data_IF_820725962292
#
_entry.id   IF_820725962292
#
_cell.length_a   1.000
_cell.length_b   1.000
_cell.length_c   1.000
_cell.angle_alpha   90.00
_cell.angle_beta   90.00
_cell.angle_gamma   90.00
#
_symmetry.space_group_name_H-M   'P 1'
#
loop_
_entity.id
_entity.type
_entity.pdbx_description
1 polymer ?
#
# COMPACT_ATOMS: atom_id res chain seq x y z
N UNK A 1 6.60 8.75 -24.07
CA UNK A 1 7.45 7.56 -24.35
C UNK A 1 6.87 6.81 -24.21
N UNK A 2 6.84 5.57 -25.67
CA UNK A 2 6.50 4.75 -25.89
C UNK A 2 6.70 2.97 -24.59
N UNK A 3 5.74 2.72 -24.41
CA UNK A 3 6.24 2.12 -22.71
C UNK A 3 7.15 0.57 -23.33
N UNK A 4 7.99 0.56 -22.91
CA UNK A 4 8.55 -1.21 -22.97
C UNK A 4 7.74 -1.96 -22.22
N UNK A 5 6.94 -2.66 -23.10
CA UNK A 5 5.98 -3.78 -22.77
C UNK A 5 6.56 -5.14 -23.20
N UNK A 6 6.04 -6.51 -22.67
CA UNK A 6 5.89 -6.77 -21.09
C UNK A 6 6.90 -6.26 -20.34
N UNK A 7 6.31 -5.40 -18.95
CA UNK A 7 6.75 -5.15 -18.02
C UNK A 7 7.67 -6.24 -17.11
N UNK A 8 8.69 -6.05 -16.15
CA UNK A 8 9.03 -7.17 -15.56
C UNK A 8 7.84 -7.29 -14.55
N UNK A 9 7.81 -8.52 -13.57
CA UNK A 9 6.86 -8.95 -12.58
C UNK A 9 7.61 -8.77 -11.51
N UNK A 10 7.33 -7.98 -10.23
CA UNK A 10 8.07 -7.29 -9.31
C UNK A 10 8.24 -8.50 -8.49
N UNK A 11 9.39 -8.63 -7.85
CA UNK A 11 10.40 -10.03 -7.40
C UNK A 11 9.91 -9.86 -5.67
N UNK A 12 10.07 -10.73 -5.02
CA UNK A 12 10.01 -10.86 -3.67
C UNK A 12 11.52 -9.81 -2.78
N UNK A 13 11.69 -8.50 -3.17
CA UNK A 13 12.54 -7.52 -2.65
C UNK A 13 12.31 -6.71 -1.29
N UNK A 14 13.33 -6.06 -1.12
CA UNK A 14 13.18 -5.51 0.25
C UNK A 14 13.16 -4.37 -0.82
N UNK A 15 12.50 -3.20 -0.09
CA UNK A 15 12.97 -1.93 -0.75
C UNK A 15 12.83 -0.57 0.82
N UNK A 16 14.14 0.13 0.23
CA UNK A 16 14.44 0.23 1.87
C UNK A 16 14.07 2.02 1.62
N UNK A 17 13.75 2.45 2.74
CA UNK A 17 13.28 3.91 2.54
C UNK A 17 13.86 4.44 3.47
N UNK A 18 13.81 5.66 3.94
CA UNK A 18 14.23 6.52 5.02
C UNK A 18 13.64 6.23 6.83
N UNK A 19 12.67 6.17 6.73
CA UNK A 19 11.38 6.04 7.71
C UNK A 19 10.91 4.31 8.13
N UNK A 20 10.53 3.90 6.40
CA UNK A 20 10.12 2.86 6.27
C UNK A 20 11.19 1.67 5.72
N UNK A 21 10.91 0.72 5.50
CA UNK A 21 11.36 -0.28 4.94
C UNK A 21 9.98 -1.69 4.54
N UNK A 22 10.33 -1.96 3.48
CA UNK A 22 9.10 -2.82 2.80
C UNK A 22 10.12 -4.09 2.84
N UNK A 23 9.52 -5.08 3.67
CA UNK A 23 10.33 -6.67 3.31
C UNK A 23 8.86 -7.52 2.80
N UNK A 24 9.42 -8.63 2.18
CA UNK A 24 8.51 -9.91 2.01
C UNK A 24 8.06 -10.22 3.26
N UNK A 25 6.67 -10.51 3.03
CA UNK A 25 5.58 -11.27 3.98
C UNK A 25 6.68 -12.40 4.71
N UNK A 26 6.68 -12.30 5.41
CA UNK A 26 7.79 -13.58 6.39
C UNK A 26 6.61 -13.50 8.05
N UNK A 27 6.95 -14.92 8.75
CA UNK A 27 6.56 -15.29 10.11
C UNK A 27 6.98 -14.42 11.07
N UNK A 28 8.36 -13.97 10.64
CA UNK A 28 9.25 -13.01 11.82
C UNK A 28 8.27 -11.76 11.95
N UNK A 29 7.40 -11.15 10.82
CA UNK A 29 6.70 -10.17 11.13
C UNK A 29 5.67 -10.42 12.18
N UNK A 30 4.74 -11.74 12.45
CA UNK A 30 3.80 -12.17 13.29
C UNK A 30 3.53 -10.84 14.33
N UNK A 31 4.66 -10.75 15.18
CA UNK A 31 4.40 -9.99 16.29
C UNK A 31 3.71 -8.56 16.06
N UNK A 32 4.48 -7.82 15.45
CA UNK A 32 3.83 -6.70 14.83
C UNK A 32 3.27 -6.66 14.29
N UNK A 33 2.50 -7.53 13.38
CA UNK A 33 1.16 -7.76 12.88
C UNK A 33 0.22 -7.89 13.16
N UNK A 34 0.17 -8.69 14.48
CA UNK A 34 -0.60 -8.46 15.15
C UNK A 34 -0.78 -7.35 16.25
N UNK A 35 -0.11 -6.72 16.53
CA UNK A 35 0.08 -5.95 16.93
C UNK A 35 -1.00 -4.68 16.11
N UNK A 36 0.02 -4.54 14.98
CA UNK A 36 -1.10 -3.62 13.78
C UNK A 36 -2.55 -3.73 13.33
N UNK A 37 -3.23 -5.31 14.01
CA UNK A 37 -4.57 -5.65 13.57
C UNK A 37 -5.19 -5.64 15.03
N UNK A 38 -5.13 -5.19 15.96
CA UNK A 38 -5.79 -4.99 17.35
C UNK A 38 -7.23 -3.76 16.77
N UNK A 39 -7.68 -3.18 15.80
CA UNK A 39 -8.60 -2.78 15.40
C UNK A 39 -9.31 -3.57 14.33
N UNK A 40 -10.64 -3.79 14.82
CA UNK A 40 -11.30 -4.64 14.05
C UNK A 40 -12.32 -3.61 13.04
N UNK A 41 -12.41 -2.73 13.25
CA UNK A 41 -12.56 -1.84 12.24
C UNK A 41 -11.66 -1.67 10.82
N UNK A 42 -11.04 -1.79 11.59
CA UNK A 42 -9.92 -1.44 10.70
C UNK A 42 -9.87 -2.91 8.96
N UNK A 43 -10.60 -4.00 9.43
CA UNK A 43 -11.00 -4.69 8.37
C UNK A 43 -12.05 -4.99 7.79
N UNK A 44 -13.13 -3.87 8.02
CA UNK A 44 -14.33 -3.89 7.75
C UNK A 44 -14.65 -4.01 6.08
N UNK A 45 -13.78 -3.20 5.19
CA UNK A 45 -13.84 -3.49 3.62
C UNK A 45 -12.28 -4.13 2.85
N UNK A 46 -11.73 -4.88 3.87
CA UNK A 46 -10.76 -5.93 3.71
C UNK A 46 -11.50 -6.78 3.31
N UNK A 47 -10.91 -8.05 2.39
CA UNK A 47 -11.34 -9.46 2.21
C UNK A 47 -11.38 -10.34 3.48
N UNK A 48 -9.59 -9.92 4.41
CA UNK A 48 -9.70 -10.75 5.04
C UNK A 48 -10.93 -10.21 6.58
N UNK A 49 -10.64 -10.65 7.95
CA UNK A 49 -11.02 -11.17 8.63
C UNK A 49 -9.79 -10.71 9.70
N UNK A 50 -10.38 -9.98 10.76
CA UNK A 50 -9.26 -9.58 12.01
C UNK A 50 -8.75 -11.28 12.62
N UNK A 51 -7.30 -11.17 12.32
CA UNK A 51 -6.79 -12.57 13.19
C UNK A 51 -7.24 -12.28 15.03
N UNK A 52 -7.75 -14.06 15.31
CA UNK A 52 -8.41 -14.31 16.88
C UNK A 52 -7.23 -14.36 17.63
N UNK A 53 -5.85 -14.73 16.54
CA UNK A 53 -4.56 -14.93 17.80
C UNK A 53 -3.52 -14.99 16.76
N UNK A 54 -2.38 -15.18 17.28
CA UNK A 54 -0.91 -15.43 17.02
C UNK A 54 -1.23 -16.68 15.93
N UNK A 55 -2.00 -17.54 15.96
CA UNK A 55 -1.86 -19.04 15.42
C UNK A 55 -2.48 -18.63 14.34
N UNK A 56 -3.78 -17.69 14.16
CA UNK A 56 -4.51 -17.46 12.71
C UNK A 56 -3.83 -16.66 12.41
N UNK A 57 -2.72 -15.66 12.74
CA UNK A 57 -2.11 -14.44 12.22
C UNK A 57 -0.98 -15.45 11.56
N UNK A 58 -0.03 -16.88 12.05
CA UNK A 58 0.78 -17.53 11.37
C UNK A 58 0.35 -17.99 10.31
N UNK A 59 -0.87 -18.60 10.07
CA UNK A 59 -1.29 -19.77 9.29
C UNK A 59 -1.80 -18.14 8.31
N UNK A 60 -2.19 -17.13 8.24
CA UNK A 60 -2.38 -16.50 7.38
C UNK A 60 -1.37 -15.63 6.21
N UNK A 61 -0.29 -15.65 7.05
CA UNK A 61 1.33 -15.16 6.93
C UNK A 61 1.63 -16.40 5.71
N UNK A 62 1.30 -17.61 6.16
CA UNK A 62 2.10 -18.60 5.36
C UNK A 62 1.51 -19.41 4.45
N UNK A 63 -0.28 -18.57 4.21
CA UNK A 63 -0.52 -18.59 3.07
C UNK A 63 -0.29 -18.02 1.95
N UNK A 64 0.16 -16.24 2.37
CA UNK A 64 -0.07 -15.40 1.54
C UNK A 64 1.38 -15.08 1.52
N UNK A 65 2.28 -15.53 1.97
CA UNK A 65 3.81 -15.17 1.82
C UNK A 65 4.44 -16.42 0.43
N UNK A 66 3.59 -17.01 0.17
CA UNK A 66 4.01 -17.66 -1.10
C UNK A 66 3.45 -17.75 -2.35
N UNK A 67 2.31 -17.47 -2.62
CA UNK A 67 1.76 -17.52 -4.10
C UNK A 67 1.88 -15.87 -4.52
N UNK A 68 2.24 -16.27 -5.92
CA UNK A 68 3.35 -14.85 -6.71
C UNK A 68 1.92 -14.40 -7.29
N UNK A 69 0.43 -14.42 -7.07
CA UNK A 69 -0.64 -13.32 -7.60
C UNK A 69 -0.93 -12.72 -6.96
N UNK A 70 -0.42 -12.17 -5.52
CA UNK A 70 -0.19 -10.77 -4.68
C UNK A 70 1.29 -10.97 -4.05
N UNK A 71 1.99 -10.27 -4.21
CA UNK A 71 3.15 -9.94 -3.52
C UNK A 71 2.80 -9.16 -2.44
N UNK A 72 2.61 -9.66 -0.78
CA UNK A 72 2.81 -8.81 0.27
C UNK A 72 3.92 -9.01 0.54
N UNK A 73 3.99 -7.14 1.31
CA UNK A 73 5.33 -6.84 2.36
C UNK A 73 4.81 -6.42 3.53
N UNK A 74 5.45 -6.56 4.47
CA UNK A 74 5.51 -5.78 5.63
C UNK A 74 6.43 -4.93 5.43
N UNK A 75 5.06 -4.01 6.09
CA UNK A 75 6.04 -2.40 6.48
C UNK A 75 6.33 -2.00 8.03
N UNK A 76 7.91 -2.01 8.07
CA UNK A 76 8.77 -1.81 9.08
C UNK A 76 9.19 -0.48 9.37
N UNK A 77 8.63 -0.13 10.12
CA UNK A 77 8.75 1.16 11.35
C UNK A 77 10.86 1.15 11.24
N UNK A 78 11.37 1.68 10.61
CA UNK A 78 12.92 1.63 11.02
C UNK A 78 13.42 2.14 12.12
N UNK A 79 12.35 3.20 12.90
CA UNK A 79 12.88 3.57 14.26
C UNK A 79 12.91 2.63 15.19
N UNK A 80 12.02 2.37 14.69
CA UNK A 80 11.72 0.72 16.36
C UNK A 80 12.12 -0.86 15.47
N UNK A 81 12.36 -1.14 14.02
CA UNK A 81 12.69 -2.31 13.96
C UNK A 81 11.18 -3.46 13.23
N UNK A 82 10.14 -2.43 14.11
CA UNK A 82 8.68 -3.26 14.06
C UNK A 82 8.24 -3.41 13.24
N UNK A 83 7.69 -4.89 12.40
CA UNK A 83 6.09 -4.07 11.66
C UNK A 83 5.01 -3.54 11.61
N UNK A 84 4.36 -2.41 11.44
CA UNK A 84 3.60 -1.59 11.75
C UNK A 84 2.14 -1.81 10.99
N UNK A 85 1.96 -2.35 10.06
CA UNK A 85 1.15 -2.96 8.81
C UNK A 85 1.98 -3.34 7.50
N UNK A 86 0.91 -4.00 6.73
CA UNK A 86 0.92 -4.81 5.35
C UNK A 86 0.56 -3.87 3.75
N UNK A 87 0.73 -4.49 3.08
CA UNK A 87 0.53 -4.47 1.64
C UNK A 87 0.99 -5.11 0.79
N UNK A 88 0.03 -4.97 -0.96
CA UNK A 88 0.51 -6.25 -1.68
C UNK A 88 0.49 -5.39 -2.89
N UNK A 89 1.46 -5.94 -3.66
CA UNK A 89 1.22 -5.49 -5.27
C UNK A 89 0.30 -6.83 -5.64
N UNK A 90 -0.81 -6.26 -6.29
CA UNK A 90 -1.78 -7.34 -7.15
C UNK A 90 -2.22 -6.96 -8.57
N UNK A 91 -3.09 -8.03 -8.97
CA UNK A 91 -3.54 -7.59 -9.84
C UNK A 91 -2.53 -7.63 -11.13
N UNK A 92 -1.08 -7.91 -11.32
CA UNK A 92 -0.41 -7.87 -11.89
C UNK A 92 -0.50 -7.72 -13.41
N UNK A 93 -0.16 -7.27 -14.51
CA UNK A 93 -0.81 -7.78 -15.67
C UNK A 93 0.39 -6.83 -16.79
N UNK A 94 2.08 -7.35 -16.67
CA UNK A 94 2.90 -7.28 -17.26
C UNK A 94 2.70 -6.44 -18.39
N UNK A 95 1.90 -7.64 -19.50
CA UNK A 95 1.09 -7.05 -20.64
C UNK A 95 1.13 -5.70 -21.73
N UNK A 96 0.18 -5.22 -20.35
CA UNK A 96 -0.49 -3.94 -20.07
C UNK A 96 0.50 -2.76 -19.11
N UNK A 97 1.34 -3.32 -18.62
CA UNK A 97 1.87 -2.48 -18.03
C UNK A 97 1.15 -2.15 -16.27
N UNK A 98 0.20 -2.74 -16.04
CA UNK A 98 -0.85 -2.51 -15.52
C UNK A 98 -0.40 -3.15 -14.07
N UNK A 99 -0.92 -2.55 -12.64
CA UNK A 99 -0.50 -3.11 -11.51
C UNK A 99 -1.39 -2.30 -9.97
N UNK A 100 -1.50 -3.19 -9.30
CA UNK A 100 -2.44 -2.61 -8.18
C UNK A 100 -1.68 -2.54 -7.09
N UNK A 101 -2.06 -1.94 -6.45
CA UNK A 101 -1.40 -1.73 -4.89
C UNK A 101 -2.78 -2.00 -3.76
N UNK A 102 -2.94 -3.02 -3.04
CA UNK A 102 -4.15 -3.25 -2.26
C UNK A 102 -3.88 -3.77 -0.98
N UNK A 103 -4.18 -5.05 0.13
CA UNK A 103 -4.46 -5.37 1.32
C UNK A 103 -3.83 -4.35 2.10
N UNK A 104 -4.41 -3.09 1.87
CA UNK A 104 -2.83 -2.31 3.01
C UNK A 104 -4.06 -2.28 4.20
N UNK A 105 -3.17 -2.76 5.33
CA UNK A 105 -3.69 -2.88 6.55
C UNK A 105 -2.30 -2.01 7.45
N UNK A 106 -2.27 -0.46 7.71
CA UNK A 106 -1.95 0.08 8.81
C UNK A 106 -2.14 0.46 9.93
N UNK A 107 -1.61 -0.47 10.92
CA UNK A 107 -1.69 -0.42 11.86
C UNK A 107 -1.71 0.94 12.43
N UNK A 108 -2.36 1.39 13.93
CA UNK A 108 -2.19 2.64 14.53
C UNK A 108 -0.56 2.98 14.61
N UNK A 109 -0.12 2.24 14.87
CA UNK A 109 1.88 2.38 15.39
C UNK A 109 2.34 3.67 13.95
N UNK A 110 1.87 3.09 12.72
CA UNK A 110 1.95 3.73 12.06
C UNK A 110 0.98 4.16 10.64
N UNK A 111 0.16 4.36 11.07
CA UNK A 111 -1.33 4.81 10.24
C UNK A 111 -0.63 6.46 10.37
N UNK A 112 -1.07 7.10 9.34
CA UNK A 112 -0.81 8.92 8.96
C UNK A 112 0.49 9.21 9.50
N UNK A 113 1.10 8.55 9.21
CA UNK A 113 2.51 9.04 9.89
C UNK A 113 3.62 8.60 8.32
N UNK A 114 4.75 9.56 8.48
CA UNK A 114 6.08 9.54 7.81
C UNK A 114 5.87 8.34 6.97
N UNK A 115 6.25 6.89 7.80
CA UNK A 115 6.52 5.75 7.58
C UNK A 115 5.06 5.01 7.07
N UNK A 116 4.00 5.15 6.89
CA UNK A 116 2.79 4.58 5.64
C UNK A 116 3.37 5.56 4.44
N UNK A 117 3.61 6.94 4.40
CA UNK A 117 3.64 7.65 3.57
C UNK A 117 4.51 7.71 2.31
N UNK A 118 5.89 7.08 3.27
CA UNK A 118 6.90 6.57 2.64
C UNK A 118 6.90 5.14 1.78
N UNK A 119 6.68 4.23 2.63
CA UNK A 119 5.63 2.60 2.66
C UNK A 119 4.90 2.99 1.35
N UNK A 120 4.33 3.63 1.07
CA UNK A 120 3.44 3.88 -0.59
C UNK A 120 4.21 4.67 -1.36
N UNK A 121 5.13 5.44 -1.26
CA UNK A 121 6.20 6.00 -1.81
C UNK A 121 7.03 5.14 -2.19
N UNK A 122 7.44 4.31 -1.82
CA UNK A 122 8.38 3.02 -1.91
C UNK A 122 8.48 2.36 -2.47
N UNK A 123 6.78 1.53 -3.11
CA UNK A 123 5.69 1.23 -3.79
C UNK A 123 5.49 1.50 -5.08
N UNK A 124 5.49 3.24 -5.04
CA UNK A 124 5.02 3.31 -6.34
C UNK A 124 6.96 4.12 -7.17
N UNK A 125 7.37 4.24 -6.67
CA UNK A 125 8.92 4.77 -7.00
C UNK A 125 9.55 3.08 -8.01
N UNK A 126 9.00 2.21 -7.26
CA UNK A 126 9.19 0.92 -7.81
C UNK A 126 8.88 0.09 -9.04
N UNK A 127 7.53 0.52 -8.89
CA UNK A 127 6.41 0.59 -9.54
C UNK A 127 7.17 1.07 -11.46
N UNK A 128 7.22 2.34 -11.36
CA UNK A 128 7.13 3.26 -12.06
C UNK A 128 8.91 3.30 -12.79
N UNK A 129 9.37 3.32 -11.51
CA UNK A 129 11.02 3.59 -11.92
C UNK A 129 11.97 2.38 -12.37
N UNK A 130 11.86 0.88 -11.77
CA UNK A 130 12.47 -0.20 -11.60
C UNK A 130 11.86 -1.05 -12.42
N UNK A 131 10.61 -0.81 -12.53
CA UNK A 131 9.45 -2.24 -13.13
C UNK A 131 8.90 -1.46 -14.30
N UNK A 132 9.03 -0.04 -14.93
CA UNK A 132 8.68 0.54 -16.01
C UNK A 132 7.28 0.17 -16.36
N UNK A 133 6.08 0.00 -15.01
CA UNK A 133 4.57 0.22 -15.08
C UNK A 133 4.33 1.65 -15.61
N UNK A 134 3.35 1.39 -16.16
CA UNK A 134 2.59 3.16 -16.84
C UNK A 134 1.49 3.06 -16.16
N UNK A 135 0.72 2.23 -14.86
CA UNK A 135 -0.47 2.35 -14.28
C UNK A 135 -0.29 1.51 -12.77
N UNK A 136 -0.52 2.28 -12.11
CA UNK A 136 -0.62 2.05 -10.59
C UNK A 136 -1.98 2.11 -9.82
N UNK A 137 -2.62 1.32 -9.28
CA UNK A 137 -4.17 1.18 -9.41
C UNK A 137 -4.23 1.25 -7.89
N UNK A 138 -5.22 1.49 -7.24
CA UNK A 138 -5.46 1.61 -6.17
C UNK A 138 -7.56 1.76 -6.08
N UNK A 139 -7.77 0.92 -5.51
CA UNK A 139 -9.06 0.13 -5.49
C UNK A 139 -9.57 0.14 -4.31
N UNK A 140 -10.81 0.09 -3.25
CA UNK A 140 -11.45 0.29 -2.51
C UNK A 140 -13.50 -0.01 -2.74
N UNK A 141 -13.74 -0.38 -1.52
CA UNK A 141 -15.34 -0.30 -1.14
C UNK A 141 -15.59 1.00 -1.34
N UNK A 142 -16.55 1.20 -2.16
CA UNK A 142 -17.27 2.86 -2.22
C UNK A 142 -17.46 3.61 -0.78
N UNK A 143 -17.69 2.96 -0.09
CA UNK A 143 -18.43 3.50 1.37
C UNK A 143 -17.10 3.27 2.08
N UNK A 144 -16.21 3.18 1.83
CA UNK A 144 -14.43 3.29 2.61
C UNK A 144 -13.66 4.95 2.34
N UNK A 145 -14.38 5.67 3.11
CA UNK A 145 -14.26 7.30 2.93
C UNK A 145 -12.76 7.32 3.45
N UNK A 146 -12.46 6.72 4.34
CA UNK A 146 -10.80 7.26 4.43
C UNK A 146 -9.88 6.45 3.45
N UNK A 147 -10.12 5.26 2.82
CA UNK A 147 -9.47 4.79 1.76
C UNK A 147 -9.35 5.80 0.86
N UNK A 148 -10.81 6.23 0.15
CA UNK A 148 -10.51 6.88 -0.80
C UNK A 148 -9.95 8.46 -0.57
N UNK A 149 -9.70 9.24 0.71
CA UNK A 149 -9.19 10.36 0.74
C UNK A 149 -7.57 9.86 0.68
N UNK A 150 -7.25 8.84 1.16
CA UNK A 150 -6.02 8.21 1.41
C UNK A 150 -5.66 7.98 0.06
N UNK A 151 -6.31 7.57 -0.76
CA UNK A 151 -5.82 7.31 -2.87
C UNK A 151 -5.82 8.71 -3.30
N UNK A 152 -6.42 9.75 -2.66
CA UNK A 152 -6.16 11.32 -3.20
C UNK A 152 -5.03 11.90 -2.74
N UNK A 153 -4.62 11.94 -1.57
CA UNK A 153 -3.76 12.00 -0.15
C UNK A 153 -2.56 11.85 -1.49
N UNK A 154 -2.54 10.55 -1.69
CA UNK A 154 -1.44 9.95 -2.43
C UNK A 154 -1.10 10.55 -4.16
N UNK A 155 -2.16 10.93 -4.52
CA UNK A 155 -1.74 11.50 -5.60
C UNK A 155 -2.91 10.55 -6.82
N UNK A 156 -3.60 9.54 -6.47
CA UNK A 156 -4.28 8.62 -7.29
C UNK A 156 -5.28 9.59 -8.02
N UNK A 157 -5.79 9.75 -8.84
CA UNK A 157 -6.89 10.22 -9.90
C UNK A 157 -8.00 9.51 -9.52
N UNK A 158 -9.25 9.83 -9.49
CA UNK A 158 -10.11 9.08 -9.36
C UNK A 158 -11.09 8.56 -10.57
N UNK A 159 -11.16 7.36 -11.25
CA UNK A 159 -11.54 7.35 -12.56
C UNK A 159 -12.87 7.13 -12.33
N UNK A 160 -13.66 6.27 -11.63
CA UNK A 160 -15.17 5.69 -11.45
C UNK A 160 -15.54 5.09 -10.24
N UNK A 161 -16.78 4.51 -10.35
CA UNK A 161 -17.45 3.46 -9.74
C UNK A 161 -18.09 2.12 -10.55
N UNK A 162 -17.50 1.41 -10.07
CA UNK A 162 -18.45 0.02 -10.50
C UNK A 162 -19.12 -0.46 -9.98
N UNK A 163 -20.31 -0.08 -9.94
CA UNK A 163 -21.83 -0.46 -9.13
C UNK A 163 -21.84 -2.05 -9.25
N UNK A 164 -22.01 -2.57 -8.15
CA UNK A 164 -22.17 -3.89 -7.71
C UNK A 164 -21.66 -5.10 -8.77
N UNK A 165 -19.90 -4.37 -8.46
CA UNK A 165 -18.69 -5.11 -8.38
C UNK A 165 -18.82 -6.48 -7.94
N UNK A 166 -18.51 -6.61 -6.85
CA UNK A 166 -18.62 -7.60 -6.11
C UNK A 166 -19.51 -7.53 -5.27
N UNK A 167 -20.01 -8.89 -4.34
CA UNK A 167 -20.38 -9.45 -3.36
C UNK A 167 -19.07 -9.78 -2.49
N UNK A 168 -19.47 -9.48 -0.98
CA UNK A 168 -18.65 -9.35 0.07
C UNK A 168 -19.07 -8.92 1.45
N UNK A 169 -19.01 -10.13 2.30
CA UNK A 169 -18.95 -10.32 3.63
C UNK A 169 -20.54 -9.92 3.75
N UNK A 170 -20.91 -10.60 2.84
CA UNK A 170 -23.06 -10.33 3.16
C UNK A 170 -23.53 -9.45 2.45
N UNK A 171 -22.52 -8.51 1.59
CA UNK A 171 -23.19 -7.52 1.46
C UNK A 171 -22.50 -7.07 -0.35
N UNK A 172 -23.57 -6.47 -0.80
CA UNK A 172 -22.98 -5.38 -2.18
C UNK A 172 -21.96 -4.78 -1.86
N UNK A 173 -20.98 -4.59 -2.78
CA UNK A 173 -19.73 -3.81 -3.32
C UNK A 173 -19.81 -3.18 -4.04
N UNK A 174 -20.34 -1.90 -4.40
CA UNK A 174 -19.66 -0.84 -5.22
C UNK A 174 -17.82 -0.85 -5.15
N UNK A 175 -17.27 -0.40 -6.28
CA UNK A 175 -15.81 -0.27 -6.16
C UNK A 175 -15.66 0.86 -6.69
N UNK A 176 -14.75 1.73 -5.93
CA UNK A 176 -14.35 2.90 -6.41
C UNK A 176 -12.95 2.67 -6.87
N UNK A 177 -12.35 3.12 -7.84
CA UNK A 177 -11.37 3.00 -8.71
C UNK A 177 -10.35 4.38 -9.18
N UNK A 178 -9.43 3.88 -8.74
CA UNK A 178 -8.64 5.22 -8.92
C UNK A 178 -7.22 4.96 -9.46
N UNK A 179 -6.25 6.01 -9.92
CA UNK A 179 -5.18 5.51 -11.22
C UNK A 179 -3.90 6.51 -10.62
N UNK A 180 -2.84 6.51 -10.33
CA UNK A 180 -1.45 6.90 -10.39
C UNK A 180 -0.80 6.75 -11.93
N UNK A 181 -0.75 7.87 -12.84
CA UNK A 181 0.05 7.31 -14.24
C UNK A 181 1.56 7.09 -14.11
N UNK A 182 2.64 6.91 -15.21
CA UNK A 182 3.84 7.24 -15.21
C UNK A 182 4.00 8.64 -15.82
N UNK A 183 3.04 9.17 -16.79
CA UNK A 183 3.41 10.50 -17.19
C UNK A 183 3.17 11.32 -15.98
N UNK A 184 2.38 11.01 -14.63
CA UNK A 184 2.25 11.93 -13.12
C UNK A 184 3.33 11.69 -12.33
N UNK A 185 4.09 10.33 -12.60
CA UNK A 185 5.11 9.93 -11.40
C UNK A 185 5.88 11.11 -10.94
N UNK A 186 6.60 11.39 -12.33
CA UNK A 186 7.86 12.55 -12.13
C UNK A 186 7.57 13.72 -11.03
N UNK A 187 6.41 14.32 -11.45
CA UNK A 187 6.24 15.31 -10.35
C UNK A 187 5.24 14.70 -8.83
N UNK A 188 4.95 13.88 -9.29
CA UNK A 188 4.43 13.49 -7.28
C UNK A 188 5.73 12.76 -6.53
N UNK A 189 6.35 12.37 -7.12
CA UNK A 189 7.97 11.61 -6.91
C UNK A 189 9.01 12.34 -6.71
N UNK A 190 8.62 13.66 -7.27
CA UNK A 190 9.72 14.73 -6.62
C UNK A 190 8.38 15.25 -5.10
N UNK A 191 7.49 15.75 -5.44
CA UNK A 191 6.56 15.80 -3.95
C UNK A 191 6.49 15.08 -2.71
N UNK A 192 6.58 13.57 -2.91
CA UNK A 192 7.25 13.01 -1.87
C UNK A 192 8.03 12.92 -1.55
N UNK A 193 9.49 13.39 -2.01
CA UNK A 193 10.55 13.75 -1.69
C UNK A 193 11.16 14.74 -1.27
N UNK A 194 10.47 15.92 -0.85
CA UNK A 194 10.44 16.88 -0.64
C UNK A 194 9.59 16.75 0.87
N UNK A 195 8.40 16.20 0.79
CA UNK A 195 7.35 15.96 1.59
C UNK A 195 8.23 15.45 3.17
N UNK A 196 8.90 13.89 2.27
CA UNK A 196 9.94 13.06 3.21
C UNK A 196 11.34 13.66 3.93
N UNK A 197 11.09 14.79 3.81
CA UNK A 197 12.92 15.42 3.83
C UNK A 197 12.81 15.87 5.54
N UNK A 198 13.71 15.59 6.08
CA UNK A 198 13.68 15.53 8.12
C UNK A 198 12.85 16.87 8.39
N UNK A 199 13.13 17.73 7.63
CA UNK A 199 12.46 19.65 8.05
C UNK A 199 11.40 19.45 7.87
N UNK A 200 10.23 18.89 7.31
CA UNK A 200 9.09 18.37 7.23
C UNK A 200 8.12 17.94 8.36
N UNK A 201 9.17 17.59 9.57
CA UNK A 201 8.57 16.90 10.83
C UNK A 201 9.59 17.11 11.89
N UNK A 202 8.58 17.65 12.67
CA UNK A 202 8.96 18.30 14.55
C UNK A 202 9.53 16.82 14.95
N UNK A 203 9.75 17.39 16.03
CA UNK A 203 10.90 16.15 17.03
C UNK A 203 10.30 15.08 17.78
N UNK A 204 8.93 15.45 17.25
CA UNK A 204 7.90 13.88 17.36
C UNK A 204 7.09 13.86 16.44
N UNK A 205 7.64 13.73 15.11
CA UNK A 205 7.76 13.15 13.92
C UNK A 205 6.49 13.30 13.58
N UNK A 206 5.84 14.94 13.63
CA UNK A 206 4.61 14.96 12.97
C UNK A 206 4.83 16.05 11.87
N UNK A 207 3.72 16.28 11.05
CA UNK A 207 4.33 16.99 9.68
C UNK A 207 3.94 18.50 10.12
N UNK A 208 4.87 19.42 9.33
CA UNK A 208 4.86 20.93 9.42
C UNK A 208 4.02 21.35 8.50
N UNK A 209 4.08 20.26 7.07
CA UNK A 209 3.42 20.56 5.57
C UNK A 209 2.92 19.59 5.10
N UNK A 210 1.61 19.71 4.64
CA UNK A 210 1.09 18.84 3.84
C UNK A 210 1.77 18.32 2.77
N UNK A 211 1.54 16.65 2.33
CA UNK A 211 2.04 16.47 0.98
C UNK A 211 1.32 17.03 -0.18
N UNK A 212 1.96 17.86 -1.36
CA UNK A 212 1.27 18.53 -2.48
C UNK A 212 1.33 17.51 -3.46
N UNK A 213 0.39 16.88 -3.83
CA UNK A 213 -0.34 16.15 -4.61
C UNK A 213 -0.58 16.55 -5.69
N UNK A 214 -1.68 17.34 -5.76
CA UNK A 214 -2.45 18.10 -6.94
C UNK A 214 -1.65 19.34 -7.83
#
# INVERSE_FOLDING_TARGET
MTPKLPCARPARAVLEGRYARLEPLALSHAAGLLAASVDPGSFDYLFDVPPRDMADLRMWIEQKAGPDDALFHSVIDKATGIAGGRQAFMRMVPEHGVIEIGNILWGPAIARSRVATEALYLAAKHVFEDLGYRRFEWKCNNLNEPSKAAAKRFGFAFEGVFRQHMWSKGANRDTAWFAMLDRDWPRLGAAYERWLEPRIFDAAGRQRARLQTA
#
